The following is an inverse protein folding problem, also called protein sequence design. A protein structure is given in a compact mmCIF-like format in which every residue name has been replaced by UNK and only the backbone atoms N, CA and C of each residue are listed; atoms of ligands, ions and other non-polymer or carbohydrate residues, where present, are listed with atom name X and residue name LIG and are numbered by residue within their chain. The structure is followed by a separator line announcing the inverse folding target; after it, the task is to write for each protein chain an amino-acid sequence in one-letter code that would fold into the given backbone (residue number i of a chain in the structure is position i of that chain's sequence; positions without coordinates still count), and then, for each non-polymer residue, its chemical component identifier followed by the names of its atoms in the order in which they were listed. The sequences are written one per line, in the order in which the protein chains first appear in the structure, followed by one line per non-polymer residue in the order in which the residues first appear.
data_IF_824249463126
#
_entry.id   IF_824249463126
#
_cell.length_a   1.000
_cell.length_b   1.000
_cell.length_c   1.000
_cell.angle_alpha   90.00
_cell.angle_beta   90.00
_cell.angle_gamma   90.00
#
_symmetry.space_group_name_H-M   'P 1'
#
loop_
_entity.id
_entity.type
_entity.pdbx_description
1 polymer ?
#
# COMPACT_ATOMS: atom_id res chain seq x y z
N UNK A 1 44.99 1.13 -27.45
CA UNK A 1 43.39 0.84 -27.62
C UNK A 1 42.88 0.20 -26.91
N UNK A 2 42.93 -0.18 -25.93
CA UNK A 2 42.43 -0.79 -24.56
C UNK A 2 41.73 0.54 -24.20
N UNK A 3 42.54 1.29 -23.22
CA UNK A 3 41.97 1.95 -22.37
C UNK A 3 40.79 3.18 -23.31
N UNK A 4 40.79 3.20 -24.56
CA UNK A 4 39.58 4.00 -24.86
C UNK A 4 38.36 2.98 -24.62
N UNK A 5 38.51 1.82 -24.49
CA UNK A 5 37.08 0.96 -24.83
C UNK A 5 36.64 0.84 -23.48
N UNK A 6 37.51 1.09 -22.47
CA UNK A 6 36.98 1.28 -21.00
C UNK A 6 36.79 2.35 -20.54
N UNK A 7 37.06 3.04 -21.22
CA UNK A 7 36.79 4.46 -20.43
C UNK A 7 35.13 4.63 -21.34
N UNK A 8 35.04 4.64 -22.54
CA UNK A 8 33.80 4.24 -23.31
C UNK A 8 32.63 3.43 -22.60
N UNK A 9 33.03 2.47 -21.82
CA UNK A 9 32.35 1.36 -21.02
C UNK A 9 31.98 2.19 -19.95
N UNK A 10 32.79 2.82 -19.17
CA UNK A 10 32.55 3.21 -17.60
C UNK A 10 31.61 4.71 -18.30
N UNK A 11 32.03 5.60 -19.03
CA UNK A 11 30.94 6.59 -19.31
C UNK A 11 29.75 5.89 -19.75
N UNK A 12 29.15 4.77 -20.64
CA UNK A 12 28.08 4.43 -20.97
C UNK A 12 27.02 3.85 -19.62
N UNK A 13 27.82 3.34 -18.81
CA UNK A 13 27.23 2.59 -17.44
C UNK A 13 26.95 3.89 -16.78
N UNK A 14 27.72 4.90 -16.54
CA UNK A 14 27.39 6.29 -16.00
C UNK A 14 25.73 6.98 -16.46
N UNK A 15 25.76 6.79 -17.81
CA UNK A 15 24.86 7.30 -18.80
C UNK A 15 23.73 6.44 -18.57
N UNK A 16 23.47 5.43 -17.91
CA UNK A 16 22.28 4.36 -18.27
C UNK A 16 21.82 4.39 -17.02
N UNK A 17 22.82 4.68 -15.79
CA UNK A 17 21.76 5.13 -14.10
C UNK A 17 20.86 5.85 -14.36
N UNK A 18 19.89 5.65 -14.95
CA UNK A 18 18.47 5.89 -15.17
C UNK A 18 17.94 5.80 -13.73
N UNK A 19 18.17 6.65 -12.64
CA UNK A 19 17.62 6.96 -11.70
C UNK A 19 15.51 6.30 -11.99
N UNK A 20 15.53 4.83 -11.52
CA UNK A 20 14.13 4.93 -11.07
C UNK A 20 13.76 5.38 -10.14
N UNK A 21 13.84 6.58 -10.04
CA UNK A 21 12.62 6.76 -9.47
C UNK A 21 11.20 7.01 -9.18
N UNK A 22 11.01 5.98 -8.11
CA UNK A 22 9.52 5.91 -8.00
C UNK A 22 8.65 7.41 -7.85
N UNK A 23 8.03 7.19 -9.19
CA UNK A 23 7.22 8.58 -9.55
C UNK A 23 5.78 8.44 -8.50
N UNK A 24 6.08 9.29 -8.00
CA UNK A 24 4.36 9.54 -7.35
C UNK A 24 3.55 9.86 -8.05
N UNK A 25 2.77 9.04 -8.62
CA UNK A 25 1.70 9.33 -9.74
C UNK A 25 0.55 10.01 -8.63
N UNK A 26 0.52 11.11 -9.08
CA UNK A 26 -0.84 11.38 -8.34
C UNK A 26 -2.09 11.18 -8.85
N UNK A 27 -3.21 10.16 -8.19
CA UNK A 27 -4.63 10.09 -9.14
C UNK A 27 -5.09 11.26 -10.06
N UNK A 28 -5.39 10.91 -11.54
CA UNK A 28 -5.98 11.66 -12.50
C UNK A 28 -7.13 12.45 -11.53
N UNK A 29 -7.40 13.52 -11.83
CA UNK A 29 -8.79 14.02 -11.35
C UNK A 29 -10.13 14.14 -12.53
N UNK A 30 -11.08 14.28 -11.84
CA UNK A 30 -11.95 14.34 -13.25
C UNK A 30 -13.43 14.89 -12.31
N UNK A 31 -14.34 15.02 -12.82
CA UNK A 31 -15.90 15.90 -12.45
C UNK A 31 -16.15 14.55 -12.18
N UNK A 32 -17.48 14.59 -11.44
CA UNK A 32 -18.68 13.62 -11.06
C UNK A 32 -19.25 13.15 -12.02
N UNK A 33 -19.98 14.30 -12.71
CA UNK A 33 -20.60 14.21 -13.80
C UNK A 33 -19.71 12.83 -14.55
N UNK A 34 -18.68 13.80 -15.41
CA UNK A 34 -18.05 13.35 -16.23
C UNK A 34 -17.81 11.52 -16.47
N UNK A 35 -17.89 11.57 -14.79
CA UNK A 35 -17.73 9.65 -14.38
C UNK A 35 -18.75 9.17 -14.35
N UNK A 36 -20.06 9.72 -14.50
CA UNK A 36 -21.34 9.42 -14.52
C UNK A 36 -21.63 9.30 -12.81
N UNK A 37 -21.61 9.84 -12.19
CA UNK A 37 -22.10 10.31 -10.80
C UNK A 37 -22.76 11.61 -10.38
N UNK A 38 -23.97 12.26 -10.23
CA UNK A 38 -24.38 13.07 -10.12
C UNK A 38 -23.69 13.69 -8.62
N UNK A 39 -23.10 15.12 -9.08
CA UNK A 39 -22.21 15.70 -7.73
C UNK A 39 -23.80 15.78 -6.55
N UNK A 40 -24.53 15.99 -6.59
CA UNK A 40 -25.66 16.27 -5.53
C UNK A 40 -25.61 14.76 -4.68
N UNK A 41 -25.82 13.73 -5.34
CA UNK A 41 -25.38 12.31 -4.49
C UNK A 41 -24.08 12.30 -4.16
N UNK A 42 -22.90 12.46 -4.05
CA UNK A 42 -21.65 12.85 -3.28
C UNK A 42 -21.78 13.71 -1.89
N UNK A 43 -22.66 15.25 -2.55
CA UNK A 43 -23.14 15.84 -1.33
C UNK A 43 -23.58 15.11 -0.07
N UNK A 44 -24.63 14.83 -0.78
CA UNK A 44 -25.32 13.39 -0.02
C UNK A 44 -25.20 12.93 0.86
N UNK A 45 -23.72 12.01 0.31
CA UNK A 45 -23.06 11.33 1.15
C UNK A 45 -22.20 11.91 2.05
N UNK A 46 -21.12 12.95 1.34
CA UNK A 46 -20.76 14.26 2.64
C UNK A 46 -21.59 13.81 4.06
N UNK A 47 -22.51 14.75 3.52
CA UNK A 47 -23.81 15.18 4.54
C UNK A 47 -24.14 14.28 5.47
N UNK A 48 -24.05 12.84 4.90
CA UNK A 48 -25.16 11.55 5.67
C UNK A 48 -23.66 11.46 6.40
N UNK A 49 -22.11 10.98 6.23
CA UNK A 49 -20.88 10.64 6.63
C UNK A 49 -20.79 12.42 7.99
N UNK A 50 -21.06 12.97 7.80
CA UNK A 50 -20.80 14.39 8.95
C UNK A 50 -21.71 14.25 9.61
N UNK A 51 -23.42 13.48 9.99
CA UNK A 51 -23.94 13.52 10.48
C UNK A 51 -23.93 12.21 11.35
N UNK A 52 -23.01 11.22 11.20
CA UNK A 52 -23.27 9.98 11.71
C UNK A 52 -22.32 11.00 13.56
N UNK A 53 -23.12 10.05 14.42
CA UNK A 53 -22.90 10.13 15.69
C UNK A 53 -21.32 9.43 16.28
N UNK A 54 -20.34 10.06 17.17
CA UNK A 54 -19.24 8.96 17.51
C UNK A 54 -18.45 8.93 16.39
N UNK A 55 -18.49 9.49 15.23
CA UNK A 55 -17.69 9.28 14.34
C UNK A 55 -16.54 10.30 13.83
N UNK A 56 -15.19 10.37 14.02
CA UNK A 56 -14.55 11.45 13.67
C UNK A 56 -13.83 11.01 12.48
N UNK A 57 -14.64 12.04 11.37
CA UNK A 57 -13.89 11.82 9.78
C UNK A 57 -12.58 12.87 9.78
N UNK A 58 -11.41 12.13 9.25
CA UNK A 58 -10.51 12.89 8.83
C UNK A 58 -10.92 13.27 7.57
N UNK A 59 -11.13 12.56 6.53
CA UNK A 59 -10.51 12.79 5.25
C UNK A 59 -11.54 11.64 4.75
N UNK A 60 -12.52 12.17 3.55
CA UNK A 60 -12.90 11.67 2.19
C UNK A 60 -12.38 11.84 1.46
N UNK A 61 -12.73 10.45 0.48
CA UNK A 61 -11.86 10.46 -0.98
C UNK A 61 -12.56 9.45 -0.90
N UNK A 62 -13.50 9.35 -2.88
CA UNK A 62 -14.23 8.87 -3.71
C UNK A 62 -13.22 8.72 -5.14
N UNK A 63 -13.00 7.57 -5.41
CA UNK A 63 -11.91 7.24 -6.96
C UNK A 63 -13.46 6.37 -7.73
N UNK A 64 -13.04 7.07 -8.98
CA UNK A 64 -14.01 5.95 -9.84
C UNK A 64 -13.42 6.18 -11.24
N UNK A 65 -13.93 5.00 -11.71
CA UNK A 65 -12.51 4.71 -13.38
C UNK A 65 -11.01 5.07 -12.84
N UNK A 66 -10.51 5.05 -11.65
CA UNK A 66 -8.97 5.63 -11.41
C UNK A 66 -8.97 6.53 -11.34
N UNK A 67 -9.97 8.07 -11.60
CA UNK A 67 -9.80 8.93 -11.05
C UNK A 67 -10.49 9.82 -9.72
N UNK A 68 -10.25 10.70 -8.99
CA UNK A 68 -10.58 11.29 -7.67
C UNK A 68 -11.52 11.98 -8.11
N UNK A 69 -12.78 11.70 -7.96
CA UNK A 69 -14.32 12.59 -8.19
C UNK A 69 -14.96 13.23 -7.08
N UNK A 70 -14.26 13.26 -5.76
CA UNK A 70 -14.73 14.19 -4.78
C UNK A 70 -13.49 13.89 -3.79
N UNK A 71 -13.32 14.84 -2.99
CA UNK A 71 -12.22 15.18 -1.73
C UNK A 71 -13.29 15.81 -1.02
N UNK A 72 -12.80 15.47 0.31
CA UNK A 72 -13.59 16.31 1.03
C UNK A 72 -12.18 16.22 3.03
N UNK A 73 -12.21 17.08 3.50
CA UNK A 73 -11.14 17.15 4.87
C UNK A 73 -12.13 18.45 5.90
N UNK A 74 -12.58 17.78 6.51
CA UNK A 74 -13.26 18.64 7.26
C UNK A 74 -13.09 19.05 8.36
N UNK A 75 -13.22 20.52 8.94
CA UNK A 75 -12.27 20.75 10.02
C UNK A 75 -11.85 20.00 11.75
N UNK A 76 -10.68 20.04 11.98
CA UNK A 76 -10.00 21.05 11.52
C UNK A 76 -8.79 20.17 10.55
N UNK A 77 -9.12 18.83 9.97
CA UNK A 77 -8.08 18.19 9.13
C UNK A 77 -7.82 18.86 7.69
N UNK A 78 -6.73 18.69 7.69
CA UNK A 78 -6.50 19.23 5.92
C UNK A 78 -5.35 17.79 5.32
N UNK A 79 -5.02 18.11 3.76
CA UNK A 79 -4.80 17.20 2.88
C UNK A 79 -3.27 17.12 3.37
N UNK A 80 -2.84 18.05 3.80
CA UNK A 80 -1.31 17.56 4.34
C UNK A 80 -1.10 17.21 5.63
N UNK A 81 -1.93 17.09 6.45
CA UNK A 81 -2.02 15.87 7.73
C UNK A 81 -1.83 15.02 7.75
N UNK A 82 -0.66 14.51 8.53
CA UNK A 82 -0.81 12.55 8.53
C UNK A 82 -1.68 11.78 9.56
N UNK A 83 -1.96 10.78 8.55
CA UNK A 83 -2.96 9.77 9.66
C UNK A 83 -2.57 8.60 10.06
N UNK A 84 -2.58 8.46 11.10
CA UNK A 84 -2.52 6.72 11.40
C UNK A 84 -3.55 6.04 10.41
N UNK A 85 -2.61 5.10 9.91
CA UNK A 85 -3.34 4.19 8.87
C UNK A 85 -3.88 2.91 9.97
N UNK A 86 -3.84 2.38 10.84
CA UNK A 86 -4.31 1.33 11.74
C UNK A 86 -4.07 0.27 10.48
N UNK A 87 -4.95 -0.20 10.80
CA UNK A 87 -5.42 -1.61 9.90
C UNK A 87 -5.13 -1.36 8.47
N UNK A 88 -4.97 -0.52 7.71
CA UNK A 88 -4.49 -0.06 6.26
C UNK A 88 -3.46 -0.58 6.11
N UNK A 89 -2.26 -0.99 7.36
CA UNK A 89 -1.17 -0.91 6.99
C UNK A 89 -1.17 -2.47 6.70
N UNK A 90 -1.58 -3.41 6.96
CA UNK A 90 -2.30 -4.46 6.35
C UNK A 90 -2.14 -4.88 4.72
N UNK A 91 -2.91 -3.59 4.10
CA UNK A 91 -3.32 -4.04 2.80
C UNK A 91 -1.43 -4.19 1.98
N UNK A 92 -0.58 -2.85 2.85
CA UNK A 92 0.87 -2.84 2.36
C UNK A 92 1.72 -3.86 2.61
N UNK A 93 1.46 -4.31 3.55
CA UNK A 93 2.38 -5.44 4.31
C UNK A 93 1.70 -7.05 3.28
N UNK A 94 0.53 -7.20 3.07
CA UNK A 94 0.43 -7.77 2.00
C UNK A 94 0.60 -8.30 0.55
N UNK A 95 0.68 -6.74 0.19
CA UNK A 95 1.31 -6.13 -0.73
C UNK A 95 2.82 -6.20 -0.85
N UNK A 96 3.96 -6.27 -0.19
CA UNK A 96 4.59 -6.64 0.40
C UNK A 96 5.06 -8.19 -0.13
N UNK A 97 4.55 -8.79 0.96
CA UNK A 97 4.92 -10.39 1.11
C UNK A 97 4.67 -10.42 -0.71
N UNK A 98 3.63 -10.37 -1.34
CA UNK A 98 3.30 -10.33 -2.82
C UNK A 98 4.22 -10.32 -3.50
N UNK A 99 4.88 -9.64 -3.42
CA UNK A 99 6.61 -9.03 -4.15
C UNK A 99 7.19 -10.13 -3.81
N UNK A 100 7.62 -10.49 -2.45
CA UNK A 100 8.48 -11.07 -1.78
C UNK A 100 8.65 -12.55 -2.25
N UNK A 101 6.93 -12.87 -2.86
CA UNK A 101 6.69 -14.54 -3.15
C UNK A 101 6.77 -14.15 -5.12
N UNK A 102 6.69 -13.23 -5.60
CA UNK A 102 7.23 -13.19 -6.84
C UNK A 102 8.70 -13.05 -7.16
N UNK A 103 9.14 -12.54 -6.91
CA UNK A 103 10.59 -12.48 -6.42
C UNK A 103 11.56 -13.75 -5.60
N UNK A 104 10.63 -14.68 -5.28
CA UNK A 104 10.97 -15.97 -5.24
C UNK A 104 11.57 -16.42 -3.77
N UNK A 105 11.54 -15.30 -2.88
CA UNK A 105 11.99 -14.95 -1.36
C UNK A 105 11.40 -15.54 -0.86
N UNK A 106 10.09 -15.69 -0.76
CA UNK A 106 8.79 -16.59 0.48
C UNK A 106 7.86 -16.96 -0.80
N UNK A 107 7.44 -18.26 0.36
CA UNK A 107 5.72 -19.18 0.15
C UNK A 107 5.31 -19.25 0.95
N UNK A 108 3.90 -18.74 0.50
CA UNK A 108 2.51 -18.91 1.16
C UNK A 108 2.65 -20.51 2.16
N UNK A 109 3.10 -21.23 1.94
CA UNK A 109 3.73 -22.58 2.95
C UNK A 109 4.66 -22.56 3.63
N UNK A 110 5.22 -21.42 3.76
CA UNK A 110 6.24 -21.61 4.45
C UNK A 110 6.07 -21.56 5.65
N UNK A 111 6.77 -22.16 6.86
CA UNK A 111 6.22 -21.51 8.33
C UNK A 111 6.73 -20.94 9.31
N UNK A 112 6.40 -20.12 10.12
CA UNK A 112 6.55 -18.77 10.68
C UNK A 112 7.57 -19.48 11.31
N UNK A 113 7.41 -20.36 12.23
CA UNK A 113 8.36 -20.46 13.49
C UNK A 113 9.76 -20.59 12.44
N UNK A 114 9.88 -21.20 11.29
CA UNK A 114 11.36 -21.02 10.94
C UNK A 114 11.88 -19.70 10.23
N UNK A 115 11.27 -18.46 10.31
CA UNK A 115 11.82 -17.32 10.19
C UNK A 115 12.42 -16.67 11.82
N UNK A 116 11.60 -17.18 12.67
CA UNK A 116 12.24 -16.76 13.94
C UNK A 116 12.67 -17.50 14.97
N UNK A 117 13.66 -18.77 14.85
CA UNK A 117 14.15 -19.05 15.20
C UNK A 117 14.43 -19.23 17.17
N UNK A 118 15.40 -18.33 17.26
CA UNK A 118 16.17 -17.39 18.00
C UNK A 118 15.16 -16.75 19.20
N UNK A 119 14.02 -16.62 18.95
CA UNK A 119 12.39 -16.35 19.44
C UNK A 119 11.73 -16.65 19.61
N UNK A 120 11.43 -18.07 19.52
CA UNK A 120 10.85 -18.60 19.84
C UNK A 120 10.58 -19.66 21.25
N UNK A 121 9.59 -19.51 21.89
CA UNK A 121 9.81 -20.53 23.25
C UNK A 121 10.25 -21.96 23.00
N UNK A 122 11.02 -22.47 24.65
CA UNK A 122 11.16 -23.89 24.63
C UNK A 122 10.20 -24.88 24.20
N UNK A 123 9.38 -24.63 24.38
CA UNK A 123 8.01 -25.91 23.75
C UNK A 123 7.24 -24.95 22.62
N UNK A 124 7.16 -25.22 21.95
CA UNK A 124 5.56 -24.29 20.81
C UNK A 124 4.72 -25.53 20.65
N UNK A 125 3.80 -24.91 20.68
CA UNK A 125 2.22 -25.54 20.40
C UNK A 125 2.15 -25.95 19.17
N UNK A 126 1.63 -27.10 18.72
CA UNK A 126 1.30 -27.90 17.41
C UNK A 126 0.94 -26.54 16.19
N UNK A 127 0.03 -25.78 16.78
CA UNK A 127 -0.52 -24.79 16.08
C UNK A 127 0.47 -24.09 15.58
N UNK A 128 1.02 -23.29 16.52
CA UNK A 128 2.66 -22.70 15.87
C UNK A 128 3.13 -23.41 15.51
N UNK A 129 3.58 -24.12 15.28
CA UNK A 129 4.77 -25.46 14.11
C UNK A 129 3.85 -25.47 12.89
N UNK A 130 2.87 -25.51 12.96
CA UNK A 130 1.81 -25.58 11.53
C UNK A 130 1.88 -24.35 11.54
N UNK A 131 1.76 -23.44 11.97
CA UNK A 131 1.35 -21.99 11.66
C UNK A 131 2.38 -21.80 10.52
N UNK A 132 1.89 -21.28 9.08
CA UNK A 132 2.29 -20.79 7.77
C UNK A 132 2.16 -19.25 7.20
N UNK A 133 2.50 -18.92 6.48
CA UNK A 133 2.32 -16.97 5.59
C UNK A 133 1.10 -17.25 5.48
N UNK A 134 0.36 -17.97 5.16
CA UNK A 134 -1.15 -18.02 4.52
C UNK A 134 -1.88 -17.75 5.34
N UNK A 135 -1.31 -18.46 6.78
CA UNK A 135 -2.48 -18.47 8.23
C UNK A 135 -2.46 -17.21 8.33
N UNK A 136 -1.19 -16.63 8.66
CA UNK A 136 -1.05 -14.45 8.80
C UNK A 136 -1.82 -13.93 8.08
N UNK A 137 -1.77 -13.98 6.55
CA UNK A 137 -2.47 -13.32 5.65
C UNK A 137 -3.83 -13.38 6.16
N UNK A 138 -4.50 -14.62 6.09
CA UNK A 138 -5.52 -15.10 6.47
C UNK A 138 -6.24 -14.45 7.36
N UNK A 139 -5.39 -14.26 8.81
CA UNK A 139 -6.00 -14.26 10.25
C UNK A 139 -6.69 -15.69 10.62
N UNK A 140 -5.94 -16.77 10.20
CA UNK A 140 -6.56 -17.97 10.67
C UNK A 140 -5.06 -18.76 11.76
N UNK A 141 -4.71 -18.03 12.60
CA UNK A 141 -3.57 -18.25 13.39
C UNK A 141 -4.80 -18.78 14.83
#
# INVERSE_FOLDING_TARGET
MKNKLTLFLLIFCLLVSTTVGAQIREFERSTPEAEGVPSGALIALMDSLMALPKTDIHSVMVLRHGKVIAEMYPEPFAPEYRHTMFSCSKTFVGAAIGLAISENRLRLTDRIASFFPDQLPDSISPNLAAMTVRNLLNMTS
#
